data_IF_622270361388
#
_entry.id   IF_622270361388
#
_cell.length_a   1.000
_cell.length_b   1.000
_cell.length_c   1.000
_cell.angle_alpha   90.00
_cell.angle_beta   90.00
_cell.angle_gamma   90.00
#
_symmetry.space_group_name_H-M   'P 1'
#
loop_
_entity.id
_entity.type
_entity.pdbx_description
1 polymer ?
#
# COMPACT_ATOMS: atom_id res chain seq x y z
N UNK A 1 10.75 -26.48 6.09
CA UNK A 1 8.90 -25.30 6.06
C UNK A 1 9.55 -23.98 6.75
N UNK A 2 9.94 -22.95 6.69
CA UNK A 2 9.53 -22.00 7.66
C UNK A 2 8.43 -21.73 7.58
N UNK A 3 7.80 -21.59 9.22
CA UNK A 3 6.90 -21.29 9.54
C UNK A 3 6.17 -19.90 8.21
N UNK A 4 4.88 -19.91 7.67
CA UNK A 4 4.35 -18.74 7.19
C UNK A 4 4.10 -17.50 8.24
N UNK A 5 4.72 -16.33 8.09
CA UNK A 5 4.51 -14.84 8.98
C UNK A 5 2.85 -14.70 8.58
N UNK A 6 2.69 -14.20 9.92
CA UNK A 6 0.84 -13.90 9.74
C UNK A 6 0.96 -12.69 9.03
N UNK A 7 -0.68 -12.23 7.71
CA UNK A 7 -0.48 -11.17 6.96
C UNK A 7 -0.24 -10.16 7.99
N UNK A 8 0.00 -8.89 7.56
CA UNK A 8 -0.05 -7.29 8.05
C UNK A 8 -1.36 -7.03 7.79
N UNK A 9 -1.90 -6.02 9.36
CA UNK A 9 -3.25 -5.72 8.82
C UNK A 9 -3.14 -4.16 8.61
N UNK A 10 -4.15 -3.92 8.27
CA UNK A 10 -4.09 -2.14 7.92
C UNK A 10 -3.80 -1.50 8.76
N UNK A 11 -4.05 -2.02 10.28
CA UNK A 11 -3.53 -1.39 11.56
C UNK A 11 -1.48 -1.14 12.08
N UNK A 12 -1.30 -2.29 11.42
CA UNK A 12 0.21 -2.57 11.37
C UNK A 12 0.56 -1.77 10.36
N UNK A 13 0.26 -1.25 9.47
CA UNK A 13 0.73 -0.58 8.17
C UNK A 13 0.82 1.22 8.81
N UNK A 14 -0.74 1.21 9.36
CA UNK A 14 -0.73 3.44 9.22
C UNK A 14 -1.08 3.67 10.59
N UNK A 15 -1.26 2.32 12.02
CA UNK A 15 -1.85 2.67 13.20
C UNK A 15 -0.70 3.71 13.69
N UNK A 16 0.80 3.44 13.70
CA UNK A 16 1.68 4.90 13.94
C UNK A 16 1.42 6.20 13.55
N UNK A 17 0.79 6.35 12.12
CA UNK A 17 0.54 7.73 11.94
C UNK A 17 -0.85 8.54 12.95
N UNK A 18 -0.50 10.09 12.80
CA UNK A 18 -1.60 10.56 13.71
C UNK A 18 -2.76 11.10 13.04
N UNK A 19 -4.05 10.87 13.67
CA UNK A 19 -4.86 11.62 12.56
C UNK A 19 -5.35 12.54 12.21
N UNK A 20 -5.40 12.74 10.47
CA UNK A 20 -5.05 13.45 9.46
C UNK A 20 -5.39 14.34 9.53
N UNK A 21 -6.96 15.04 10.31
CA UNK A 21 -7.21 15.84 11.12
C UNK A 21 -6.40 16.68 12.47
N UNK A 22 -5.15 16.37 12.51
CA UNK A 22 -4.62 16.11 14.37
C UNK A 22 -3.35 17.44 13.79
N UNK A 23 -3.33 18.23 14.39
CA UNK A 23 -1.89 19.34 14.12
C UNK A 23 -0.53 18.47 13.57
N UNK A 24 -0.17 17.34 14.31
CA UNK A 24 0.67 16.40 14.34
C UNK A 24 0.41 15.57 12.65
N UNK A 25 -0.39 15.44 12.07
CA UNK A 25 -0.53 15.06 10.63
C UNK A 25 0.58 15.59 9.54
N UNK A 26 0.54 16.92 10.02
CA UNK A 26 1.45 18.44 9.41
C UNK A 26 2.92 17.50 9.25
N UNK A 27 3.59 16.92 10.23
CA UNK A 27 4.79 16.48 9.95
C UNK A 27 5.05 15.47 9.39
N UNK A 28 3.80 14.92 8.57
CA UNK A 28 4.41 13.65 7.62
C UNK A 28 3.49 14.02 6.15
N UNK A 29 4.30 13.99 5.27
CA UNK A 29 4.06 14.40 4.13
C UNK A 29 3.22 13.48 3.18
N UNK A 30 1.86 14.06 2.54
CA UNK A 30 1.05 13.18 1.99
C UNK A 30 -0.23 12.69 2.85
N UNK A 31 0.03 13.08 4.17
CA UNK A 31 -1.14 12.94 5.42
C UNK A 31 -1.99 13.97 5.65
N UNK A 32 -2.61 14.02 4.44
CA UNK A 32 -3.81 15.26 4.24
C UNK A 32 -5.45 14.14 4.56
N UNK A 33 -6.18 15.07 5.71
CA UNK A 33 -7.49 14.63 5.46
C UNK A 33 -8.08 14.63 4.26
N UNK A 34 -8.86 13.72 3.47
CA UNK A 34 -9.99 13.89 2.80
C UNK A 34 -11.31 13.99 3.06
N UNK A 35 -12.12 15.26 2.98
CA UNK A 35 -13.84 14.38 3.36
C UNK A 35 -14.59 13.63 2.30
N UNK A 36 -15.82 13.21 2.89
CA UNK A 36 -16.92 12.87 1.52
C UNK A 36 -16.88 11.24 1.52
N UNK A 37 -16.30 10.79 2.19
CA UNK A 37 -16.50 9.03 2.44
C UNK A 37 -18.00 8.26 2.94
N UNK A 38 -18.50 7.75 2.15
CA UNK A 38 -19.84 7.40 2.69
C UNK A 38 -20.16 5.67 2.05
N UNK A 39 -20.15 4.98 2.87
CA UNK A 39 -20.42 3.29 3.31
C UNK A 39 -21.90 3.52 2.13
N UNK A 40 -21.53 2.41 0.98
CA UNK A 40 -22.97 2.07 0.36
C UNK A 40 -22.82 0.83 -0.30
N UNK A 41 -23.97 -0.29 -0.61
CA UNK A 41 -23.50 -1.44 -1.28
C UNK A 41 -22.44 -1.66 -2.19
N UNK A 42 -21.60 -3.03 -1.83
CA UNK A 42 -20.62 -2.97 -2.41
C UNK A 42 -19.23 -2.31 -1.95
N UNK A 43 -19.11 -1.29 -1.11
CA UNK A 43 -18.72 -0.04 -0.74
C UNK A 43 -18.43 0.40 0.74
N UNK A 44 -17.82 -0.71 0.99
CA UNK A 44 -18.07 -0.78 3.08
C UNK A 44 -16.96 -0.65 3.52
N UNK A 45 -15.12 0.31 2.67
CA UNK A 45 -14.11 0.21 3.42
C UNK A 45 -13.81 -1.13 3.95
N UNK A 46 -12.18 -0.76 4.67
CA UNK A 46 -11.37 -1.41 5.08
C UNK A 46 -11.21 -1.55 6.95
N UNK A 47 -11.59 -2.83 7.58
CA UNK A 47 -11.32 -2.13 8.50
C UNK A 47 -9.96 -2.38 9.17
N UNK A 48 -9.15 -1.83 10.30
CA UNK A 48 -7.89 -1.46 10.80
C UNK A 48 -7.52 -2.99 11.14
N UNK A 49 -8.18 -4.01 11.85
CA UNK A 49 -7.55 -5.65 12.06
C UNK A 49 -7.72 -6.47 11.47
N UNK A 50 -7.82 -5.95 10.18
CA UNK A 50 -7.51 -7.03 8.90
C UNK A 50 -6.29 -6.58 7.66
N UNK A 51 -6.44 -7.36 7.26
CA UNK A 51 -5.42 -6.60 5.30
C UNK A 51 -6.55 -5.67 4.75
N UNK A 52 -5.76 -4.56 4.25
CA UNK A 52 -6.54 -3.74 3.56
C UNK A 52 -7.18 -4.00 2.69
N UNK A 53 -8.24 -3.71 1.69
CA UNK A 53 -8.33 -4.03 0.56
C UNK A 53 -7.62 -3.59 -0.75
N UNK A 54 -7.79 -4.27 -1.89
CA UNK A 54 -7.25 -3.72 -2.91
C UNK A 54 -7.12 -1.97 -3.16
N UNK A 55 -6.05 -1.30 -3.01
CA UNK A 55 -6.08 0.00 -3.60
C UNK A 55 -6.62 0.10 -4.98
N UNK A 56 -7.51 0.73 -5.26
CA UNK A 56 -7.78 1.01 -6.98
C UNK A 56 -7.34 2.19 -7.37
N UNK A 57 -7.17 2.11 -8.48
CA UNK A 57 -6.48 3.32 -9.50
C UNK A 57 -7.70 3.02 -10.00
N UNK A 58 -9.07 4.18 -9.82
CA UNK A 58 -10.07 4.14 -10.45
C UNK A 58 -9.97 4.99 -11.37
N UNK A 59 -10.52 4.51 -12.63
CA UNK A 59 -10.46 5.31 -13.76
C UNK A 59 -11.37 6.18 -13.79
N UNK A 60 -11.98 6.81 -12.56
CA UNK A 60 -13.49 7.49 -12.86
C UNK A 60 -13.66 8.69 -11.53
N UNK A 61 -11.85 8.80 -11.05
CA UNK A 61 -12.33 10.08 -10.39
C UNK A 61 -12.58 9.78 -8.96
N UNK A 62 -13.25 9.11 -8.45
CA UNK A 62 -14.04 8.67 -7.07
C UNK A 62 -13.07 7.32 -6.95
N UNK A 63 -12.28 7.60 -5.81
CA UNK A 63 -11.80 6.33 -5.14
C UNK A 63 -13.54 5.71 -4.82
N UNK A 64 -13.12 4.42 -5.37
CA UNK A 64 -14.53 3.34 -4.61
C UNK A 64 -14.31 2.84 -3.31
N UNK A 65 -15.17 2.65 -2.85
CA UNK A 65 -15.03 1.86 -1.23
C UNK A 65 -14.08 1.54 -0.44
N UNK A 66 -13.53 0.76 -1.72
CA UNK A 66 -12.07 0.33 -1.63
C UNK A 66 -11.04 0.95 -0.63
N UNK A 67 -10.76 2.42 -1.23
CA UNK A 67 -10.15 3.43 -0.37
C UNK A 67 -10.22 4.14 0.83
N UNK A 68 -11.06 3.31 1.16
CA UNK A 68 -12.11 4.18 2.76
C UNK A 68 -11.41 3.00 3.84
N UNK A 69 -11.32 3.61 4.91
CA UNK A 69 -10.89 2.70 5.91
C UNK A 69 -12.43 3.28 6.48
N UNK A 70 -12.71 1.99 7.35
CA UNK A 70 -13.30 2.03 8.84
C UNK A 70 -12.66 2.50 9.93
N UNK A 71 -12.91 3.31 10.79
CA UNK A 71 -12.71 3.66 12.35
C UNK A 71 -13.00 2.60 13.32
N UNK A 72 -11.90 2.34 14.46
CA UNK A 72 -12.91 1.66 15.44
C UNK A 72 -14.52 2.21 16.15
N UNK A 73 -14.74 3.33 15.98
CA UNK A 73 -15.97 3.94 16.47
C UNK A 73 -16.81 3.56 15.11
N UNK A 74 -16.66 3.42 14.15
CA UNK A 74 -17.74 2.81 12.77
C UNK A 74 -18.00 4.29 12.00
N UNK A 75 -16.99 5.27 11.97
CA UNK A 75 -16.78 5.86 11.25
C UNK A 75 -16.03 5.87 10.07
N UNK A 76 -16.30 6.56 9.00
CA UNK A 76 -15.53 6.25 7.53
C UNK A 76 -14.85 7.38 7.25
N UNK A 77 -13.38 7.33 6.59
CA UNK A 77 -13.19 8.31 5.66
C UNK A 77 -12.47 7.64 4.48
N UNK A 78 -11.69 8.64 4.00
CA UNK A 78 -10.63 8.27 2.64
C UNK A 78 -9.45 7.48 3.32
N UNK A 79 -8.72 6.75 3.12
CA UNK A 79 -7.15 6.78 3.26
C UNK A 79 -6.26 8.02 2.57
N UNK A 80 -5.55 9.06 3.43
CA UNK A 80 -4.98 9.77 2.77
C UNK A 80 -3.83 9.07 2.16
N UNK A 81 -3.14 9.82 1.03
CA UNK A 81 -1.85 9.23 0.18
C UNK A 81 -0.82 8.63 0.99
N UNK A 82 -0.43 9.29 2.07
CA UNK A 82 0.77 8.61 2.92
C UNK A 82 -0.09 6.99 3.77
N UNK A 83 -1.11 6.77 3.87
CA UNK A 83 -1.48 5.55 4.39
C UNK A 83 -2.07 5.08 3.25
N UNK A 84 -1.99 4.82 1.95
CA UNK A 84 -2.51 3.96 0.74
C UNK A 84 -1.06 3.79 0.75
N UNK A 85 0.25 4.57 0.43
CA UNK A 85 1.49 4.46 0.21
C UNK A 85 1.99 3.29 1.18
N UNK A 86 1.65 3.31 2.35
CA UNK A 86 2.32 2.54 3.34
C UNK A 86 1.62 1.09 2.94
N UNK A 87 0.05 0.99 2.26
CA UNK A 87 -0.44 0.10 2.52
C UNK A 87 0.62 -0.86 1.39
N UNK A 88 0.67 0.14 0.19
CA UNK A 88 1.06 -0.58 -0.61
C UNK A 88 2.97 -0.79 -0.59
N UNK A 89 3.38 -0.56 0.29
CA UNK A 89 4.74 -0.87 1.02
C UNK A 89 6.13 0.53 0.54
N UNK A 90 5.16 1.63 0.35
CA UNK A 90 5.83 2.51 -0.31
C UNK A 90 6.67 3.02 0.83
N UNK A 91 8.16 3.79 0.89
CA UNK A 91 8.67 4.05 1.88
C UNK A 91 8.33 5.68 2.66
N UNK A 92 8.45 6.15 3.54
CA UNK A 92 7.92 7.01 4.11
C UNK A 92 8.46 8.46 3.30
N UNK A 93 10.03 8.50 2.94
CA UNK A 93 10.99 9.51 2.31
C UNK A 93 10.56 9.35 0.73
N UNK A 94 9.29 8.73 -0.12
CA UNK A 94 8.89 8.30 -1.00
C UNK A 94 7.46 10.21 -1.02
N UNK A 95 7.97 11.15 -1.85
CA UNK A 95 7.05 12.30 -2.31
C UNK A 95 6.09 11.60 -3.38
N UNK A 96 4.50 11.89 -2.91
CA UNK A 96 3.97 12.17 -3.95
C UNK A 96 3.57 13.78 -4.56
N UNK A 97 3.68 14.31 -5.68
CA UNK A 97 4.13 15.66 -5.81
C UNK A 97 2.29 15.80 -6.80
N UNK A 98 1.64 15.08 -6.86
CA UNK A 98 0.19 14.94 -7.84
C UNK A 98 -0.73 15.92 -7.19
N UNK A 99 -1.86 15.86 -6.92
CA UNK A 99 -3.14 16.36 -6.55
C UNK A 99 -3.41 14.74 -6.17
N UNK A 100 -4.38 14.62 -4.91
CA UNK A 100 -4.90 12.84 -4.05
C UNK A 100 -5.15 12.12 -5.40
N UNK A 101 -6.26 12.43 -6.40
CA UNK A 101 -6.59 11.98 -7.38
C UNK A 101 -5.78 10.52 -7.90
N UNK A 102 -4.88 11.91 -8.38
CA UNK A 102 -3.45 11.31 -8.82
C UNK A 102 -2.63 10.33 -8.31
N UNK A 103 -2.21 10.64 -7.28
CA UNK A 103 -1.40 10.13 -6.65
C UNK A 103 -1.84 9.20 -5.88
N UNK A 104 -3.50 8.87 -5.52
CA UNK A 104 -4.39 7.58 -5.30
C UNK A 104 -4.08 6.48 -6.60
N UNK A 105 -4.77 7.42 -8.21
CA UNK A 105 -4.05 6.31 -9.40
C UNK A 105 -2.60 6.02 -9.59
N UNK A 106 -2.12 6.56 -9.15
CA UNK A 106 -0.09 6.08 -8.81
C UNK A 106 -0.42 5.04 -8.15
N UNK A 107 -0.57 4.83 -7.05
CA UNK A 107 -0.36 3.94 -5.50
C UNK A 107 -1.18 3.07 -6.33
N UNK A 108 -2.67 3.06 -6.69
CA UNK A 108 -3.47 1.53 -7.27
C UNK A 108 -2.95 1.08 -8.57
N UNK A 109 -2.26 1.82 -9.17
CA UNK A 109 -1.37 1.16 -10.14
C UNK A 109 -0.33 0.48 -9.97
N UNK A 110 0.54 0.95 -8.81
CA UNK A 110 1.87 0.17 -8.19
C UNK A 110 1.80 -1.05 -8.19
N UNK A 111 2.77 -2.11 -8.13
CA UNK A 111 2.86 -3.40 -7.44
C UNK A 111 3.76 -2.67 -6.63
N UNK A 112 3.07 -3.37 -5.10
CA UNK A 112 3.62 -3.22 -3.61
C UNK A 112 5.27 -3.51 -3.58
N UNK A 113 5.52 -2.37 -3.17
CA UNK A 113 7.48 -2.43 -3.12
C UNK A 113 7.92 -3.51 -2.42
N UNK A 114 7.60 -4.13 -1.69
CA UNK A 114 8.01 -5.30 -1.16
C UNK A 114 7.71 -6.36 -1.63
N UNK A 115 6.17 -6.64 -2.73
CA UNK A 115 6.39 -7.97 -3.45
C UNK A 115 7.22 -7.79 -4.32
N UNK A 116 7.27 -6.44 -5.18
CA UNK A 116 8.66 -6.50 -6.00
C UNK A 116 9.78 -6.57 -5.66
N UNK A 117 9.93 -6.63 -4.55
CA UNK A 117 11.75 -6.60 -3.89
C UNK A 117 11.27 -8.50 -4.03
N UNK A 118 10.74 -8.80 -2.93
CA UNK A 118 10.44 -10.87 -3.25
C UNK A 118 10.41 -11.20 -4.34
N UNK A 119 9.72 -10.93 -5.44
CA UNK A 119 10.07 -11.48 -6.83
C UNK A 119 10.93 -11.06 -7.82
N UNK A 120 11.34 -10.00 -7.54
CA UNK A 120 12.85 -9.43 -8.64
C UNK A 120 14.09 -10.13 -7.31
N UNK A 121 14.15 -10.21 -6.09
CA UNK A 121 15.12 -11.13 -5.95
C UNK A 121 15.23 -13.00 -5.93
N UNK A 122 13.79 -13.19 -5.99
CA UNK A 122 13.68 -14.49 -6.50
C UNK A 122 14.38 -14.89 -7.80
N UNK A 123 13.76 -13.76 -8.96
CA UNK A 123 14.45 -13.65 -10.22
C UNK A 123 15.80 -13.74 -10.02
N UNK A 124 16.69 -13.07 -9.50
CA UNK A 124 17.83 -12.64 -9.38
C UNK A 124 18.48 -13.86 -9.01
N UNK A 125 18.27 -14.43 -7.73
CA UNK A 125 18.79 -15.58 -7.24
C UNK A 125 18.80 -17.07 -8.74
N UNK A 126 17.47 -16.85 -9.21
CA UNK A 126 17.52 -18.35 -10.22
C UNK A 126 18.63 -17.76 -11.25
N UNK A 127 18.68 -16.91 -11.86
CA UNK A 127 19.55 -16.16 -12.96
C UNK A 127 21.10 -16.42 -12.32
N UNK A 128 21.20 -16.33 -11.25
CA UNK A 128 22.37 -16.63 -10.25
C UNK A 128 23.13 -18.06 -10.36
N UNK A 129 22.07 -18.94 -10.75
CA UNK A 129 22.17 -20.27 -10.58
C UNK A 129 22.65 -20.56 -12.07
N UNK A 130 22.21 -20.16 -12.61
CA UNK A 130 22.18 -20.55 -14.54
C UNK A 130 23.67 -19.70 -14.43
N UNK A 131 23.95 -19.05 -14.35
CA UNK A 131 24.88 -18.35 -14.93
C UNK A 131 26.74 -19.19 -14.16
N UNK A 132 25.93 -19.58 -12.78
CA UNK A 132 27.19 -20.32 -12.44
C UNK A 132 27.07 -22.09 -12.86
N UNK A 133 26.59 -22.59 -13.54
CA UNK A 133 26.11 -23.65 -14.09
C UNK A 133 26.50 -23.19 -15.43
N UNK A 134 26.36 -22.15 -16.01
CA UNK A 134 27.03 -22.34 -17.26
C UNK A 134 28.62 -22.46 -17.15
N UNK A 135 28.88 -21.50 -16.18
CA UNK A 135 30.79 -21.15 -16.20
C UNK A 135 31.42 -22.85 -15.99
N UNK A 136 30.64 -23.49 -15.34
CA UNK A 136 31.04 -25.08 -15.03
C UNK A 136 31.17 -25.68 -16.06
N UNK A 137 30.29 -25.92 -17.04
CA UNK A 137 30.33 -26.43 -18.25
C UNK A 137 31.29 -25.79 -19.26
N UNK A 138 31.89 -24.61 -19.47
CA UNK A 138 32.39 -23.63 -20.23
C UNK A 138 34.00 -23.87 -19.75
N UNK A 139 34.24 -24.56 -18.39
CA UNK A 139 35.88 -24.64 -17.91
C UNK A 139 36.08 -26.46 -17.92
N UNK A 140 35.63 -27.15 -19.15
CA UNK A 140 35.56 -28.44 -18.71
C UNK A 140 35.72 -28.73 -20.53
#
# INVERSE_FOLDING_TARGET
>A
NAPLRPWQTTRDAIGDLPDPQSKEAAAFDNHIFRAGAKIYPGHSGSVLDEPSKTIKAGAHGVPGGENMLVLDNGDVRYYTVRESARIQTFPDDYHFVASWTESMRQIGNAVPVKLAEAVGSSVYAHLKEIDHAKRRYSNN
#
